data_IF_728196466617
#
_entry.id   IF_728196466617
#
_cell.length_a   1.000
_cell.length_b   1.000
_cell.length_c   1.000
_cell.angle_alpha   90.00
_cell.angle_beta   90.00
_cell.angle_gamma   90.00
#
_symmetry.space_group_name_H-M   'P 1'
#
loop_
_entity.id
_entity.type
_entity.pdbx_description
1 polymer ?
#
# COMPACT_ATOMS: atom_id res chain seq x y z
N UNK A 1 19.57 -4.99 -16.00
CA UNK A 1 18.34 -6.25 -16.29
C UNK A 1 16.86 -5.77 -17.22
N UNK A 2 16.50 -6.65 -17.75
CA UNK A 2 15.16 -6.71 -18.39
C UNK A 2 13.97 -7.07 -17.17
N UNK A 3 13.14 -6.35 -16.89
CA UNK A 3 12.26 -6.78 -15.20
C UNK A 3 10.43 -6.72 -15.97
N UNK A 4 10.11 -7.57 -16.13
CA UNK A 4 8.90 -7.75 -15.75
C UNK A 4 8.35 -7.42 -14.63
N UNK A 5 7.61 -6.60 -14.13
CA UNK A 5 6.47 -6.25 -13.09
C UNK A 5 5.08 -6.66 -13.50
N UNK A 6 4.48 -7.48 -12.48
CA UNK A 6 3.07 -7.89 -13.08
C UNK A 6 2.16 -7.97 -11.51
N UNK A 7 1.51 -6.82 -11.38
CA UNK A 7 0.25 -6.97 -10.25
C UNK A 7 -1.08 -6.53 -10.80
N UNK A 8 -1.57 -6.03 -9.38
CA UNK A 8 -3.38 -5.74 -9.77
C UNK A 8 -3.37 -4.33 -9.32
N UNK A 9 -4.45 -3.25 -9.68
CA UNK A 9 -4.67 -1.81 -9.06
C UNK A 9 -4.27 -1.64 -7.99
N UNK A 10 -5.12 -3.00 -6.83
CA UNK A 10 -4.81 -2.93 -5.22
C UNK A 10 -3.59 -2.66 -4.37
N UNK A 11 -2.48 -2.90 -5.13
CA UNK A 11 -0.82 -2.67 -5.05
C UNK A 11 -0.37 -1.47 -5.88
N UNK A 12 -1.23 -1.11 -6.80
CA UNK A 12 -0.61 0.06 -8.02
C UNK A 12 0.11 1.36 -6.17
N UNK A 13 -0.62 1.45 -5.62
CA UNK A 13 -0.22 2.54 -4.33
C UNK A 13 1.67 2.25 -4.00
N UNK A 14 1.78 1.15 -4.00
CA UNK A 14 3.40 0.76 -3.49
C UNK A 14 4.26 0.07 -4.89
N UNK A 15 3.62 0.05 -5.65
CA UNK A 15 4.12 -0.99 -7.34
C UNK A 15 5.31 0.27 -7.72
N UNK A 16 3.86 1.55 -8.18
CA UNK A 16 3.96 2.87 -8.95
C UNK A 16 5.54 3.01 -8.60
N UNK A 17 5.73 3.69 -7.12
CA UNK A 17 7.44 3.91 -6.46
C UNK A 17 8.35 2.68 -6.56
N UNK A 18 8.12 1.93 -7.04
CA UNK A 18 8.79 0.36 -6.77
C UNK A 18 9.63 0.71 -8.28
N UNK A 19 8.51 0.47 -9.06
CA UNK A 19 8.48 0.14 -10.63
C UNK A 19 9.61 1.44 -10.56
N UNK A 20 9.28 2.80 -10.74
CA UNK A 20 9.74 4.22 -10.96
C UNK A 20 11.13 4.07 -10.34
N UNK A 21 11.73 3.72 -8.72
CA UNK A 21 12.71 3.66 -8.69
C UNK A 21 14.00 2.83 -9.36
N UNK A 22 13.36 1.39 -9.63
CA UNK A 22 14.01 0.61 -10.66
C UNK A 22 14.47 1.44 -12.41
N UNK A 23 13.70 2.14 -12.57
CA UNK A 23 13.83 2.92 -13.84
C UNK A 23 14.71 3.61 -13.93
N UNK A 24 14.27 4.28 -12.98
CA UNK A 24 15.54 5.46 -12.23
C UNK A 24 17.02 5.08 -11.97
N UNK A 25 17.08 3.53 -11.30
CA UNK A 25 18.46 2.53 -11.32
C UNK A 25 18.63 2.23 -12.80
N UNK A 26 18.41 2.47 -13.63
CA UNK A 26 18.98 2.38 -15.37
C UNK A 26 18.53 0.82 -15.60
N UNK A 27 16.87 -0.13 -15.03
CA UNK A 27 16.61 -1.14 -15.69
C UNK A 27 15.33 -0.90 -16.54
N UNK A 28 15.68 -1.90 -17.46
CA UNK A 28 14.14 -1.89 -18.63
C UNK A 28 13.32 -2.78 -17.43
N UNK A 29 12.43 -2.05 -17.33
CA UNK A 29 11.03 -2.39 -16.70
C UNK A 29 9.97 -2.35 -17.16
N UNK A 30 9.13 -3.33 -17.43
CA UNK A 30 7.97 -3.23 -18.38
C UNK A 30 6.87 -3.59 -17.16
N UNK A 31 5.98 -2.84 -16.90
CA UNK A 31 4.58 -2.98 -15.88
C UNK A 31 3.69 -3.45 -16.38
N UNK A 32 2.89 -4.44 -16.20
CA UNK A 32 1.62 -5.06 -16.40
C UNK A 32 0.66 -5.18 -15.45
N UNK A 33 -0.56 -4.79 -15.43
CA UNK A 33 -1.87 -4.31 -14.45
C UNK A 33 -2.64 -5.15 -14.72
N UNK A 34 -3.32 -6.03 -13.83
CA UNK A 34 -4.32 -6.77 -14.07
C UNK A 34 -5.61 -6.25 -13.94
N UNK A 35 -6.43 -5.45 -15.24
CA UNK A 35 -7.25 -4.86 -14.60
C UNK A 35 -8.43 -5.68 -14.90
N UNK A 36 -9.52 -5.46 -13.89
CA UNK A 36 -11.16 -6.03 -14.09
C UNK A 36 -11.98 -5.17 -13.63
N UNK A 37 -13.59 -5.67 -14.33
CA UNK A 37 -14.39 -4.92 -13.83
C UNK A 37 -14.59 -4.20 -12.50
N UNK A 38 -14.01 -5.28 -10.96
CA UNK A 38 -14.31 -5.22 -10.13
C UNK A 38 -12.75 -4.57 -9.02
N UNK A 39 -12.01 -4.11 -10.21
CA UNK A 39 -10.36 -3.43 -10.00
C UNK A 39 -10.70 -1.82 -10.83
N UNK A 40 -12.05 -1.37 -11.16
CA UNK A 40 -11.98 -0.28 -12.08
C UNK A 40 -11.84 0.65 -11.22
N UNK A 41 -11.90 0.75 -9.63
CA UNK A 41 -11.59 1.82 -8.39
C UNK A 41 -11.03 1.06 -7.23
N UNK A 42 -10.02 1.78 -7.48
CA UNK A 42 -8.71 1.34 -6.62
C UNK A 42 -7.95 2.64 -5.63
N UNK A 43 -6.90 2.12 -4.84
CA UNK A 43 -6.46 3.52 -4.17
C UNK A 43 -5.58 4.31 -5.76
N UNK A 44 -5.38 3.64 -6.53
CA UNK A 44 -4.51 4.74 -7.78
C UNK A 44 -5.46 4.82 -8.94
N UNK A 45 -6.28 3.63 -9.22
CA UNK A 45 -7.26 4.09 -10.14
C UNK A 45 -8.92 4.28 -10.09
N UNK A 46 -9.58 5.49 -10.56
CA UNK A 46 -10.82 5.36 -10.90
C UNK A 46 -11.31 5.45 -12.33
N UNK A 47 -11.36 4.60 -12.81
CA UNK A 47 -11.33 3.97 -14.42
C UNK A 47 -12.76 4.20 -14.66
N UNK A 48 -13.54 5.18 -15.47
CA UNK A 48 -14.98 5.75 -15.18
C UNK A 48 -15.14 5.11 -16.27
N UNK A 49 -14.69 4.68 -17.49
CA UNK A 49 -15.11 3.52 -18.30
C UNK A 49 -14.21 2.55 -19.43
N UNK A 50 -14.89 1.14 -18.92
CA UNK A 50 -13.82 0.19 -19.09
C UNK A 50 -13.56 0.03 -20.93
N UNK A 51 -12.10 -0.19 -20.96
CA UNK A 51 -12.18 -0.74 -22.82
C UNK A 51 -12.97 -1.91 -23.10
N UNK A 52 -13.64 -2.02 -23.88
CA UNK A 52 -14.85 -3.09 -24.55
C UNK A 52 -13.63 -4.17 -25.32
N UNK A 53 -12.56 -4.33 -25.13
CA UNK A 53 -11.53 -5.31 -25.69
C UNK A 53 -10.66 -6.35 -24.49
N UNK A 54 -10.91 -7.58 -24.51
CA UNK A 54 -10.15 -8.24 -23.70
C UNK A 54 -8.67 -8.65 -24.40
N UNK A 55 -7.42 -7.52 -23.79
CA UNK A 55 -6.49 -6.99 -24.75
C UNK A 55 -5.02 -6.83 -23.57
N UNK A 56 -4.19 -7.17 -23.92
CA UNK A 56 -3.10 -6.11 -23.62
C UNK A 56 -3.09 -4.82 -23.98
N UNK A 57 -3.04 -3.79 -23.63
CA UNK A 57 -3.05 -2.59 -24.01
C UNK A 57 -2.23 -1.46 -23.09
N UNK A 58 -1.56 -0.61 -23.84
CA UNK A 58 -0.91 0.43 -23.35
C UNK A 58 -1.37 0.87 -21.96
N UNK A 59 -1.45 1.50 -21.04
CA UNK A 59 -1.83 2.47 -20.33
C UNK A 59 -2.29 3.52 -20.56
N UNK A 60 -1.75 4.28 -21.79
CA UNK A 60 -2.17 5.62 -22.46
C UNK A 60 -3.92 5.47 -22.94
N UNK A 61 -4.21 4.24 -22.88
CA UNK A 61 -5.79 4.00 -23.15
C UNK A 61 -6.55 4.70 -22.07
N UNK A 62 -6.18 4.90 -20.93
CA UNK A 62 -6.66 5.30 -20.15
C UNK A 62 -6.61 7.02 -19.56
N UNK A 63 -7.05 7.91 -19.96
CA UNK A 63 -6.91 8.81 -19.64
C UNK A 63 -6.47 9.36 -18.40
N UNK A 64 -6.99 8.58 -17.14
CA UNK A 64 -7.14 8.85 -15.64
C UNK A 64 -5.84 8.40 -15.19
N UNK A 65 -5.21 7.65 -15.88
CA UNK A 65 -3.86 7.15 -15.86
C UNK A 65 -2.76 8.62 -16.61
N UNK A 66 -3.09 9.28 -17.06
CA UNK A 66 -2.43 10.34 -17.62
C UNK A 66 -1.68 10.95 -16.56
N UNK A 67 -1.74 11.74 -15.45
CA UNK A 67 -1.63 12.33 -14.60
C UNK A 67 -0.44 11.57 -13.56
N UNK A 68 0.11 9.84 -13.64
CA UNK A 68 1.27 9.55 -13.93
C UNK A 68 2.37 9.74 -14.45
N UNK A 69 2.16 10.26 -16.01
CA UNK A 69 3.32 10.65 -16.78
C UNK A 69 4.42 11.81 -16.46
N UNK A 70 3.87 12.23 -15.37
CA UNK A 70 5.04 13.17 -14.84
C UNK A 70 5.75 12.73 -13.24
N UNK A 71 5.25 11.40 -12.99
CA UNK A 71 5.42 10.50 -11.95
C UNK A 71 6.70 9.34 -12.43
N UNK A 72 6.67 8.97 -13.35
CA UNK A 72 7.29 7.44 -13.98
C UNK A 72 6.70 7.56 -15.23
N UNK A 73 8.15 6.34 -16.02
CA UNK A 73 7.87 6.13 -17.48
C UNK A 73 6.43 5.30 -17.52
N UNK A 74 5.32 5.80 -18.09
CA UNK A 74 4.14 5.22 -18.49
C UNK A 74 4.34 4.78 -19.68
N UNK A 75 5.23 5.19 -20.61
CA UNK A 75 5.37 4.41 -22.27
C UNK A 75 5.95 2.67 -21.86
N UNK A 76 6.50 2.10 -21.13
CA UNK A 76 6.46 1.07 -20.32
C UNK A 76 5.03 0.08 -20.02
N UNK A 77 4.03 0.72 -19.40
CA UNK A 77 3.14 0.92 -18.68
C UNK A 77 1.99 -0.07 -19.16
N UNK A 78 1.54 -1.37 -19.01
CA UNK A 78 0.37 -2.14 -19.97
C UNK A 78 -0.84 -2.16 -19.18
N UNK A 79 -2.31 -2.57 -19.75
CA UNK A 79 -2.98 -3.11 -19.03
C UNK A 79 -3.20 -3.90 -19.73
N UNK A 80 -3.60 -5.50 -18.83
CA UNK A 80 -4.17 -6.77 -19.08
C UNK A 80 -5.35 -6.37 -18.88
N UNK A 81 -6.30 -6.15 -20.13
CA UNK A 81 -7.49 -6.08 -20.25
C UNK A 81 -8.57 -6.83 -19.82
N UNK A 82 -9.45 -6.81 -19.06
CA UNK A 82 -10.15 -8.44 -19.36
C UNK A 82 -11.60 -7.54 -18.58
N UNK A 83 -12.73 -7.64 -19.40
CA UNK A 83 -13.98 -7.13 -19.05
C UNK A 83 -15.23 -8.22 -18.28
N UNK A 84 -14.71 -9.50 -18.15
CA UNK A 84 -15.19 -10.16 -17.70
C UNK A 84 -14.67 -10.44 -16.08
N UNK A 85 -15.86 -10.69 -14.79
CA UNK A 85 -15.69 -10.85 -13.32
C UNK A 85 -14.96 -11.96 -13.20
N UNK A 86 -15.51 -12.64 -14.12
CA UNK A 86 -14.93 -14.21 -13.75
C UNK A 86 -13.37 -14.55 -13.97
N UNK A 87 -12.95 -15.01 -12.84
CA UNK A 87 -11.12 -15.32 -12.76
C UNK A 87 -11.31 -16.31 -13.72
N UNK A 88 -12.40 -17.47 -13.51
CA UNK A 88 -12.11 -18.85 -13.97
C UNK A 88 -13.06 -19.21 -15.62
N UNK A 89 -13.28 -17.92 -16.39
CA UNK A 89 -13.84 -18.54 -17.45
C UNK A 89 -12.90 -18.38 -18.34
N UNK A 90 -13.65 -19.26 -19.71
CA UNK A 90 -12.63 -19.68 -20.90
C UNK A 90 -11.83 -18.03 -20.71
N UNK A 91 -12.55 -17.30 -21.00
CA UNK A 91 -11.82 -16.03 -21.83
C UNK A 91 -10.71 -15.25 -20.64
N UNK A 92 -11.00 -15.87 -19.26
CA UNK A 92 -9.55 -15.50 -18.86
C UNK A 92 -8.43 -16.15 -18.68
N UNK A 93 -8.80 -17.37 -19.32
CA UNK A 93 -8.22 -18.39 -19.48
C UNK A 93 -6.86 -17.83 -20.99
N UNK A 94 -7.97 -17.56 -22.08
CA UNK A 94 -7.55 -16.75 -23.17
C UNK A 94 -6.79 -15.51 -22.45
N UNK A 95 -7.09 -14.68 -21.92
CA UNK A 95 -5.94 -13.77 -21.29
C UNK A 95 -4.82 -14.15 -20.74
N UNK A 96 -4.85 -15.10 -20.04
CA UNK A 96 -3.70 -16.13 -19.41
C UNK A 96 -2.85 -15.79 -20.46
N UNK A 97 -3.39 -16.85 -21.61
CA UNK A 97 -1.98 -16.93 -22.24
C UNK A 97 -1.78 -15.72 -23.48
N UNK A 98 -2.29 -14.83 -23.83
CA UNK A 98 -2.17 -13.36 -24.34
C UNK A 98 -0.97 -12.83 -23.48
N UNK A 99 -1.03 -13.51 -22.09
CA UNK A 99 0.33 -12.94 -21.18
C UNK A 99 1.62 -13.90 -21.24
N UNK A 100 1.43 -15.01 -21.06
CA UNK A 100 2.32 -16.04 -21.40
C UNK A 100 3.35 -15.54 -22.96
N UNK A 101 2.21 -15.62 -23.98
CA UNK A 101 3.02 -15.23 -25.24
C UNK A 101 4.12 -13.95 -24.97
N UNK A 102 3.38 -12.37 -24.34
CA UNK A 102 3.59 -11.16 -23.96
C UNK A 102 4.93 -11.58 -23.00
N UNK A 103 5.22 -12.28 -22.16
CA UNK A 103 6.15 -12.88 -21.04
C UNK A 103 7.15 -13.38 -22.05
N UNK A 104 7.21 -14.20 -23.13
CA UNK A 104 8.02 -15.06 -23.88
C UNK A 104 8.72 -14.38 -24.97
N UNK A 105 7.57 -13.58 -25.63
CA UNK A 105 8.08 -12.25 -26.48
C UNK A 105 9.46 -11.49 -26.07
N UNK A 106 9.24 -10.94 -24.70
CA UNK A 106 9.31 -10.04 -23.98
C UNK A 106 11.11 -10.78 -23.32
N UNK A 107 11.47 -11.46 -23.30
CA UNK A 107 12.83 -11.97 -23.01
C UNK A 107 13.00 -11.46 -21.70
N UNK A 108 12.12 -11.35 -20.69
CA UNK A 108 12.60 -11.15 -19.63
C UNK A 108 13.66 -11.58 -18.68
N UNK A 109 14.46 -11.17 -18.13
CA UNK A 109 15.01 -11.58 -16.89
C UNK A 109 14.79 -12.73 -15.78
N UNK A 110 13.93 -11.46 -14.87
CA UNK A 110 13.29 -11.64 -13.78
C UNK A 110 11.80 -11.16 -14.08
N UNK A 111 10.79 -11.54 -13.31
CA UNK A 111 8.86 -11.62 -13.39
C UNK A 111 9.16 -11.34 -12.24
N UNK A 112 8.43 -10.10 -11.39
CA UNK A 112 8.31 -9.78 -10.55
C UNK A 112 6.28 -9.51 -10.48
N UNK A 113 6.04 -10.34 -9.17
CA UNK A 113 4.51 -10.64 -9.09
C UNK A 113 3.87 -9.60 -7.58
N UNK A 114 3.24 -8.35 -7.35
CA UNK A 114 3.16 -7.94 -5.87
C UNK A 114 1.82 -8.75 -5.41
N UNK A 115 1.01 -10.08 -6.27
CA UNK A 115 0.05 -10.37 -5.81
C UNK A 115 -0.32 -11.77 -6.38
N UNK A 116 -0.69 -12.60 -5.89
CA UNK A 116 -1.48 -13.90 -6.06
C UNK A 116 -2.19 -13.51 -7.04
N UNK A 117 -2.16 -13.40 -8.50
CA UNK A 117 -3.03 -13.68 -9.39
C UNK A 117 -3.98 -14.61 -9.84
N UNK A 118 -5.17 -14.09 -10.15
CA UNK A 118 -5.96 -15.64 -10.39
C UNK A 118 -5.64 -17.00 -10.74
N UNK A 119 -6.79 -17.71 -10.88
CA UNK A 119 -6.60 -19.60 -10.77
C UNK A 119 -5.59 -19.81 -12.34
N UNK A 120 -6.07 -19.06 -13.19
CA UNK A 120 -5.35 -19.60 -14.66
C UNK A 120 -4.11 -19.20 -14.49
N UNK A 121 -3.22 -18.22 -13.49
CA UNK A 121 -2.00 -17.34 -13.59
C UNK A 121 -1.01 -18.44 -12.61
N UNK A 122 -1.77 -19.83 -12.10
CA UNK A 122 -0.73 -21.10 -11.58
C UNK A 122 0.18 -21.37 -12.79
N UNK A 123 -0.63 -21.16 -14.22
CA UNK A 123 0.30 -21.51 -15.10
C UNK A 123 1.57 -20.54 -15.54
N UNK A 124 1.76 -19.09 -14.90
CA UNK A 124 2.56 -18.51 -15.34
C UNK A 124 3.88 -18.77 -13.83
N UNK A 125 3.14 -19.15 -13.03
CA UNK A 125 3.92 -19.90 -11.89
C UNK A 125 4.98 -21.26 -12.56
N UNK A 126 3.95 -21.78 -13.48
CA UNK A 126 4.64 -23.34 -13.78
C UNK A 126 5.72 -22.97 -14.57
N UNK A 127 5.16 -22.25 -15.73
CA UNK A 127 6.25 -22.13 -17.01
C UNK A 127 7.39 -20.83 -16.64
N UNK A 128 7.24 -19.79 -15.59
CA UNK A 128 8.35 -19.08 -15.22
C UNK A 128 8.87 -19.14 -13.50
N UNK A 129 8.18 -20.08 -12.81
CA UNK A 129 8.56 -19.62 -11.26
C UNK A 129 10.15 -19.51 -10.89
N UNK A 130 11.17 -20.32 -11.70
CA UNK A 130 12.45 -20.49 -11.51
C UNK A 130 13.10 -18.79 -11.21
N UNK A 131 12.30 -17.88 -12.16
CA UNK A 131 13.04 -16.54 -12.40
C UNK A 131 11.79 -15.59 -11.97
N UNK A 132 10.26 -15.75 -11.26
CA UNK A 132 9.79 -15.37 -10.48
C UNK A 132 9.92 -14.90 -9.12
N UNK A 133 9.52 -13.69 -8.63
CA UNK A 133 9.94 -13.30 -7.76
C UNK A 133 8.18 -12.91 -7.06
N UNK A 134 7.95 -13.36 -5.83
CA UNK A 134 6.26 -12.99 -5.34
C UNK A 134 6.70 -12.30 -4.54
N UNK A 135 6.13 -11.06 -4.05
CA UNK A 135 6.21 -10.24 -2.85
C UNK A 135 4.57 -11.26 -2.18
N UNK A 136 4.75 -10.88 -0.71
CA UNK A 136 3.29 -11.56 0.22
C UNK A 136 3.82 -10.37 1.41
N UNK A 137 2.32 -9.77 1.11
CA UNK A 137 1.85 -8.52 2.03
C UNK A 137 1.36 -9.08 3.65
N UNK A 138 0.50 -10.52 3.00
CA UNK A 138 0.34 -11.25 4.32
C UNK A 138 0.44 -12.32 4.18
N UNK A 139 1.02 -13.02 5.01
CA UNK A 139 1.80 -14.46 4.71
C UNK A 139 1.03 -15.31 5.54
N UNK A 140 -0.26 -15.03 6.76
CA UNK A 140 -0.85 -15.60 6.77
C UNK A 140 -1.88 -14.72 7.21
N UNK A 141 -2.97 -15.02 6.11
CA UNK A 141 -4.96 -14.13 6.31
C UNK A 141 -5.29 -14.43 7.14
N UNK A 142 -5.79 -13.40 7.63
CA UNK A 142 -6.76 -13.23 8.81
C UNK A 142 -7.65 -14.10 8.88
N UNK A 143 -8.14 -14.33 9.91
CA UNK A 143 -9.67 -15.42 10.23
C UNK A 143 -10.58 -15.38 9.27
N UNK A 144 -11.31 -15.84 8.55
CA UNK A 144 -12.79 -15.60 7.78
C UNK A 144 -12.63 -15.27 6.28
N UNK A 145 -11.38 -15.22 5.69
CA UNK A 145 -10.68 -14.01 4.51
C UNK A 145 -10.25 -15.29 3.29
N UNK A 146 -10.16 -16.06 3.53
CA UNK A 146 -9.85 -17.11 2.80
C UNK A 146 -10.85 -17.78 2.55
N UNK A 147 -11.01 -18.26 1.00
CA UNK A 147 -11.91 -19.32 0.83
C UNK A 147 -11.10 -20.78 0.43
N UNK A 148 -11.26 -22.08 0.45
CA UNK A 148 -10.99 -22.95 0.00
C UNK A 148 -9.62 -22.99 -1.24
N UNK A 149 -10.91 -22.20 -2.39
CA UNK A 149 -10.07 -22.76 -3.59
C UNK A 149 -8.26 -21.48 -3.46
N UNK A 150 -8.71 -20.25 -2.29
CA UNK A 150 -7.63 -19.37 -2.52
C UNK A 150 -6.60 -20.07 -1.76
N UNK A 151 -6.81 -20.61 -0.68
CA UNK A 151 -6.16 -21.62 0.05
C UNK A 151 -5.03 -22.29 -0.64
N UNK A 152 -5.72 -23.54 -2.01
CA UNK A 152 -5.43 -24.43 -2.79
C UNK A 152 -4.06 -23.39 -3.59
N UNK A 153 -4.66 -22.09 -4.51
CA UNK A 153 -4.28 -21.68 -5.09
C UNK A 153 -2.69 -20.66 -4.53
N UNK A 154 -2.98 -20.53 -2.84
CA UNK A 154 -1.45 -20.09 -2.42
C UNK A 154 -0.93 -21.01 -2.12
N UNK A 155 -1.03 -22.42 -1.67
CA UNK A 155 -0.27 -23.79 -1.62
C UNK A 155 0.29 -23.71 -3.29
N UNK A 156 -0.20 -23.77 -4.13
CA UNK A 156 0.33 -24.06 -5.65
C UNK A 156 1.45 -23.19 -5.79
N UNK A 157 1.05 -21.78 -5.86
CA UNK A 157 2.50 -20.82 -5.98
C UNK A 157 3.36 -20.99 -5.19
N UNK A 158 3.28 -21.16 -3.53
CA UNK A 158 4.59 -21.47 -2.90
C UNK A 158 4.99 -22.74 -3.34
N UNK A 159 4.70 -23.64 -3.65
CA UNK A 159 5.42 -25.13 -4.79
C UNK A 159 6.51 -24.39 -6.28
N UNK A 160 5.46 -23.53 -6.49
CA UNK A 160 6.20 -23.23 -7.83
C UNK A 160 7.01 -22.37 -8.27
N UNK A 161 6.58 -21.14 -7.41
CA UNK A 161 7.61 -19.85 -7.00
C UNK A 161 9.02 -20.45 -6.13
N UNK A 162 10.17 -19.71 -6.94
CA UNK A 162 11.30 -20.07 -6.15
C UNK A 162 11.62 -18.70 -5.15
N UNK A 163 11.29 -17.81 -5.78
CA UNK A 163 11.82 -16.49 -4.58
C UNK A 163 10.55 -15.51 -4.32
N UNK A 164 11.01 -15.56 -2.85
CA UNK A 164 9.65 -14.33 -2.37
C UNK A 164 10.42 -13.40 -1.49
N UNK A 165 9.47 -12.22 -1.71
CA UNK A 165 9.49 -11.41 -0.67
C UNK A 165 8.85 -10.97 0.46
N UNK A 166 9.25 -11.28 1.64
CA UNK A 166 8.63 -10.42 2.84
C UNK A 166 8.65 -9.16 3.58
N UNK A 167 7.70 -7.97 3.79
CA UNK A 167 7.98 -6.78 4.25
C UNK A 167 7.96 -7.32 5.51
N UNK A 168 7.82 -7.82 6.26
CA UNK A 168 8.49 -7.84 7.82
C UNK A 168 9.44 -9.28 7.96
N UNK A 169 10.47 -8.92 8.60
CA UNK A 169 11.17 -10.04 9.02
C UNK A 169 10.55 -11.04 10.35
N UNK A 170 9.40 -10.69 11.05
CA UNK A 170 8.84 -11.03 12.17
C UNK A 170 8.31 -12.76 12.00
N UNK A 171 7.43 -12.76 10.80
CA UNK A 171 7.23 -13.72 9.77
C UNK A 171 8.02 -14.49 9.08
N UNK A 172 8.83 -14.42 8.99
CA UNK A 172 9.97 -15.09 8.28
C UNK A 172 9.81 -16.47 8.62
N UNK A 173 10.02 -16.83 9.82
CA UNK A 173 10.82 -18.20 10.05
C UNK A 173 9.39 -19.05 10.27
N UNK A 174 8.21 -18.68 10.52
CA UNK A 174 6.70 -19.11 10.44
C UNK A 174 6.84 -19.32 9.17
N UNK A 175 6.75 -18.62 8.20
CA UNK A 175 6.80 -18.61 6.62
C UNK A 175 7.14 -20.03 6.21
N UNK A 176 8.53 -19.66 6.62
CA UNK A 176 9.71 -20.77 5.79
C UNK A 176 9.18 -22.42 6.54
N UNK A 177 8.72 -22.33 7.70
CA UNK A 177 8.11 -23.45 8.49
C UNK A 177 6.46 -24.00 7.87
N UNK A 178 5.93 -23.16 7.43
CA UNK A 178 4.28 -23.52 6.67
C UNK A 178 4.64 -23.77 5.63
N UNK A 179 5.15 -23.12 4.75
CA UNK A 179 5.33 -23.43 3.37
C UNK A 179 6.63 -24.37 2.97
N UNK A 180 7.45 -24.61 3.47
CA UNK A 180 8.93 -25.41 3.18
C UNK A 180 9.83 -24.70 2.47
N UNK A 181 9.75 -23.77 2.54
CA UNK A 181 10.49 -22.35 1.56
C UNK A 181 12.29 -22.20 2.61
N UNK A 182 13.06 -22.40 2.19
CA UNK A 182 14.60 -21.75 2.40
C UNK A 182 14.77 -20.75 2.89
N UNK A 183 15.15 -20.31 3.54
CA UNK A 183 15.67 -18.94 4.12
C UNK A 183 16.24 -18.12 3.19
N UNK A 184 17.06 -19.05 2.25
CA UNK A 184 18.20 -17.74 1.22
C UNK A 184 16.46 -17.84 -0.17
N UNK A 185 16.21 -18.73 -0.03
CA UNK A 185 15.07 -17.95 -1.19
C UNK A 185 13.78 -16.69 -0.90
N UNK A 186 14.47 -16.26 0.47
CA UNK A 186 13.74 -15.15 0.98
C UNK A 186 14.19 -13.67 0.89
N UNK A 187 13.68 -12.67 0.17
CA UNK A 187 14.18 -11.44 0.82
C UNK A 187 13.20 -10.54 2.15
N UNK A 188 13.75 -10.37 2.65
CA UNK A 188 12.96 -9.01 3.82
C UNK A 188 13.37 -8.19 3.31
N UNK A 189 12.44 -7.16 2.89
CA UNK A 189 12.30 -5.81 2.49
C UNK A 189 11.44 -5.08 3.27
N UNK A 190 10.67 -4.28 2.94
CA UNK A 190 10.03 -2.75 3.41
C UNK A 190 9.24 -2.08 2.54
N UNK A 191 8.01 -2.20 3.34
CA UNK A 191 7.44 -0.69 2.21
C UNK A 191 7.98 0.37 1.99
N UNK A 192 7.94 1.49 1.08
CA UNK A 192 8.68 2.60 1.15
C UNK A 192 7.24 3.67 1.05
N UNK A 193 7.30 4.81 1.69
CA UNK A 193 6.21 6.04 1.18
C UNK A 193 5.36 6.26 0.09
N UNK A 194 4.44 5.82 0.08
CA UNK A 194 3.51 6.34 -1.13
C UNK A 194 3.76 7.55 -1.86
N UNK A 195 4.48 7.82 -2.47
CA UNK A 195 5.04 9.21 -2.83
C UNK A 195 4.05 9.63 -4.08
N UNK A 196 3.67 8.99 -4.86
CA UNK A 196 2.68 8.56 -5.88
C UNK A 196 1.32 9.88 -5.65
N UNK A 197 1.23 10.28 -4.32
CA UNK A 197 0.18 10.95 -4.02
C UNK A 197 0.86 12.29 -4.41
N UNK A 198 1.61 12.48 -3.90
CA UNK A 198 2.34 13.80 -4.59
C UNK A 198 1.99 14.45 -6.04
N UNK A 199 1.68 13.92 -6.70
CA UNK A 199 0.98 13.62 -7.97
C UNK A 199 -0.10 14.70 -8.08
N UNK A 200 -0.74 14.92 -6.77
CA UNK A 200 -2.06 15.22 -6.62
C UNK A 200 -1.77 16.74 -5.60
N UNK A 201 -0.35 17.08 -5.42
CA UNK A 201 -0.26 18.04 -4.43
C UNK A 201 -0.27 19.32 -5.40
N UNK A 202 -1.40 20.44 -4.34
CA UNK A 202 -1.65 21.93 -4.46
C UNK A 202 -0.17 22.53 -3.84
N UNK A 203 0.33 23.66 -4.31
CA UNK A 203 0.82 24.65 -3.34
C UNK A 203 -0.25 25.63 -2.41
N UNK A 204 -0.20 25.45 -0.97
CA UNK A 204 -0.93 25.76 -0.19
C UNK A 204 -0.45 26.89 0.89
N UNK A 205 -0.80 28.08 1.54
CA UNK A 205 0.49 28.60 2.44
C UNK A 205 0.02 27.55 3.59
N UNK A 206 0.94 27.31 4.72
CA UNK A 206 1.38 26.82 5.62
C UNK A 206 0.78 27.69 6.63
N UNK A 207 -0.55 27.05 6.82
CA UNK A 207 -0.90 27.70 8.22
C UNK A 207 -1.12 25.93 8.98
N UNK A 208 -0.46 26.69 10.25
CA UNK A 208 -0.81 25.70 11.78
C UNK A 208 -1.62 25.20 11.69
N UNK A 209 -1.84 24.24 11.54
CA UNK A 209 -3.19 22.83 11.62
C UNK A 209 -3.27 22.19 13.12
N UNK A 210 -4.40 22.17 13.31
CA UNK A 210 -4.79 21.19 15.04
C UNK A 210 -5.52 20.05 14.11
N UNK A 211 -5.95 19.60 13.17
CA UNK A 211 -6.31 18.72 12.39
C UNK A 211 -5.72 17.26 12.81
N UNK A 212 -6.39 16.87 13.33
CA UNK A 212 -6.21 14.97 13.13
C UNK A 212 -6.99 14.25 12.30
N UNK A 213 -6.36 13.78 11.57
CA UNK A 213 -6.64 12.82 10.47
C UNK A 213 -6.84 11.24 10.61
N UNK A 214 -7.98 10.42 10.51
CA UNK A 214 -7.84 9.27 10.43
C UNK A 214 -8.51 9.24 8.97
N UNK A 215 -8.38 8.32 8.11
CA UNK A 215 -8.32 7.93 6.55
C UNK A 215 -7.92 6.16 6.58
N UNK A 216 -8.84 5.74 5.78
CA UNK A 216 -9.20 4.70 4.74
C UNK A 216 -10.35 3.44 5.13
N UNK A 217 -10.24 2.77 5.09
CA UNK A 217 -11.68 1.89 5.31
C UNK A 217 -11.79 1.80 6.57
N UNK A 218 -12.81 2.36 6.89
CA UNK A 218 -13.37 1.85 8.32
C UNK A 218 -14.38 0.23 8.22
N UNK A 219 -13.15 0.26 10.02
CA UNK A 219 -13.76 -1.25 10.14
C UNK A 219 -13.18 -1.59 11.73
N UNK A 220 -13.93 -2.06 12.17
CA UNK A 220 -13.69 -2.45 14.01
C UNK A 220 -12.00 -2.42 14.42
N UNK A 221 -11.22 -3.21 13.35
CA UNK A 221 -10.10 -3.24 13.87
C UNK A 221 -9.15 -1.97 13.81
N UNK A 222 -9.68 -1.31 13.04
CA UNK A 222 -9.16 0.18 13.20
C UNK A 222 -9.02 1.30 14.00
N UNK A 223 -10.36 0.48 14.90
CA UNK A 223 -10.12 1.03 16.43
C UNK A 223 -10.28 2.80 16.24
N UNK A 224 -11.44 2.78 15.38
CA UNK A 224 -12.03 4.33 15.44
C UNK A 224 -12.52 4.94 16.39
N UNK A 225 -13.46 3.85 17.32
CA UNK A 225 -14.36 4.36 18.59
C UNK A 225 -13.11 5.07 19.49
N UNK A 226 -11.93 4.24 19.91
CA UNK A 226 -11.24 4.89 20.65
C UNK A 226 -10.85 6.00 20.43
N UNK A 227 -10.05 6.51 18.89
CA UNK A 227 -10.08 7.67 18.59
C UNK A 227 -11.22 8.89 18.92
N UNK A 228 -12.37 8.01 18.62
CA UNK A 228 -13.38 8.84 19.08
C UNK A 228 -13.31 9.83 20.17
N UNK A 229 -13.43 8.36 21.21
CA UNK A 229 -13.07 9.00 22.78
C UNK A 229 -12.00 9.41 23.34
N UNK A 230 -10.88 9.60 22.58
CA UNK A 230 -9.71 10.20 22.69
C UNK A 230 -10.07 11.55 22.36
N UNK A 231 -10.31 12.14 21.29
CA UNK A 231 -10.85 13.36 21.09
C UNK A 231 -11.53 14.92 21.85
N UNK A 232 -12.08 13.31 22.50
CA UNK A 232 -13.44 14.59 23.74
C UNK A 232 -12.10 15.00 24.09
N UNK A 233 -10.75 14.12 25.20
CA UNK A 233 -10.36 14.17 26.36
C UNK A 233 -9.14 15.54 25.02
N UNK A 234 -8.72 15.30 23.74
CA UNK A 234 -8.38 16.36 23.18
C UNK A 234 -8.82 17.81 22.83
N UNK A 235 -10.15 18.02 22.79
CA UNK A 235 -10.22 19.11 22.78
C UNK A 235 -10.62 20.01 24.26
N UNK A 236 -10.55 18.84 24.94
CA UNK A 236 -10.29 20.14 26.70
C UNK A 236 -9.17 20.21 26.85
N UNK A 237 -8.24 20.03 25.98
CA UNK A 237 -6.97 20.26 26.20
C UNK A 237 -6.34 21.76 25.27
N UNK A 238 -7.19 21.26 23.89
CA UNK A 238 -6.97 21.75 22.79
C UNK A 238 -7.90 22.49 21.79
N UNK A 239 -8.33 23.55 22.54
CA UNK A 239 -10.05 24.20 22.17
C UNK A 239 -10.19 24.04 20.38
N UNK A 240 -9.44 24.34 19.81
CA UNK A 240 -9.60 24.61 18.36
C UNK A 240 -9.05 23.02 17.38
N UNK A 241 -8.80 21.92 18.57
CA UNK A 241 -8.55 20.86 17.44
C UNK A 241 -9.45 20.26 16.85
N UNK A 242 -9.55 19.95 15.76
CA UNK A 242 -10.80 19.19 14.66
C UNK A 242 -10.18 17.86 14.27
N UNK A 243 -11.37 16.82 14.50
CA UNK A 243 -10.96 15.52 13.54
C UNK A 243 -11.61 15.41 12.21
N UNK A 244 -11.20 14.59 11.65
CA UNK A 244 -11.44 14.42 9.85
C UNK A 244 -11.36 12.57 10.30
N UNK A 245 -12.49 12.39 9.71
CA UNK A 245 -13.10 10.49 9.57
C UNK A 245 -12.88 10.90 7.92
N UNK A 246 -11.82 10.05 7.30
CA UNK A 246 -12.31 9.80 5.71
C UNK A 246 -11.96 8.55 5.15
N UNK A 247 -12.90 7.92 4.80
CA UNK A 247 -13.40 6.46 3.97
C UNK A 247 -14.32 5.78 4.32
N UNK A 248 -14.59 4.69 3.69
CA UNK A 248 -15.74 4.01 3.50
C UNK A 248 -15.78 2.89 4.30
N UNK A 249 -16.93 2.76 4.61
CA UNK A 249 -17.40 1.45 5.30
C UNK A 249 -18.67 1.50 6.34
N UNK A 250 -18.86 0.10 6.55
CA UNK A 250 -19.93 -0.18 6.93
C UNK A 250 -19.52 0.76 9.19
N UNK A 251 -20.36 1.95 9.20
CA UNK A 251 -19.95 1.69 11.00
C UNK A 251 -20.26 0.92 11.92
N UNK A 252 -19.53 0.79 12.98
CA UNK A 252 -19.36 -0.45 13.83
C UNK A 252 -19.95 -0.11 14.90
N UNK A 253 -19.78 1.07 15.32
CA UNK A 253 -20.11 1.86 17.00
C UNK A 253 -21.34 3.13 16.23
N UNK A 254 -22.24 3.81 17.50
CA UNK A 254 -22.50 4.81 17.40
C UNK A 254 -21.72 5.65 17.20
N UNK A 255 -21.65 6.51 16.05
CA UNK A 255 -21.20 7.92 15.62
C UNK A 255 -21.26 8.94 15.59
N UNK A 256 -22.91 9.09 15.96
CA UNK A 256 -23.87 10.24 16.05
C UNK A 256 -23.59 10.93 16.82
N UNK A 257 -23.21 10.38 18.04
CA UNK A 257 -22.45 11.74 19.15
C UNK A 257 -21.89 12.59 19.08
N UNK A 258 -20.73 12.24 18.28
CA UNK A 258 -19.37 12.47 17.58
C UNK A 258 -19.56 14.02 16.46
N UNK A 259 -20.35 12.97 15.35
CA UNK A 259 -20.67 13.79 14.04
C UNK A 259 -21.33 14.98 14.62
N UNK A 260 -22.34 15.49 15.40
CA UNK A 260 -22.89 16.51 15.84
C UNK A 260 -22.38 17.44 16.23
N UNK A 261 -20.97 17.00 16.75
CA UNK A 261 -20.09 18.06 17.32
C UNK A 261 -19.22 18.95 15.69
N UNK A 262 -19.18 19.99 15.98
CA UNK A 262 -18.39 21.33 14.73
C UNK A 262 -17.27 21.07 14.90
N UNK A 263 -16.29 20.58 15.65
CA UNK A 263 -15.48 19.79 15.52
C UNK A 263 -14.83 18.51 14.53
N UNK A 264 -16.07 17.44 13.94
CA UNK A 264 -15.84 16.47 13.66
C UNK A 264 -16.20 16.35 12.58
N UNK A 265 -15.54 16.08 11.49
CA UNK A 265 -16.23 16.01 9.68
C UNK A 265 -16.40 14.36 9.39
N UNK A 266 -16.99 13.86 9.21
CA UNK A 266 -16.99 12.43 8.75
C UNK A 266 -17.36 12.06 7.03
N UNK A 267 -16.39 11.85 6.40
CA UNK A 267 -16.84 11.90 5.13
C UNK A 267 -16.69 9.97 4.55
N UNK A 268 -17.80 9.50 5.21
CA UNK A 268 -18.01 7.78 4.65
C UNK A 268 -18.15 7.52 3.43
N UNK A 269 -17.27 7.53 3.02
CA UNK A 269 -17.68 7.18 1.15
C UNK A 269 -15.62 6.80 1.20
N UNK A 270 -15.54 6.26 -0.19
CA UNK A 270 -14.50 6.49 -1.19
C UNK A 270 -14.14 7.53 -0.84
N UNK A 271 -12.49 8.09 -0.40
CA UNK A 271 -11.94 9.43 -0.98
C UNK A 271 -11.05 8.80 -1.96
N UNK A 272 -11.22 9.67 -2.84
CA UNK A 272 -9.93 9.72 -4.23
C UNK A 272 -8.85 9.98 -4.13
N UNK A 273 -7.57 10.06 -4.56
CA UNK A 273 -5.98 10.60 -4.55
C UNK A 273 -6.14 12.15 -3.96
N UNK A 274 -6.61 12.88 -5.18
CA UNK A 274 -6.76 14.55 -4.90
C UNK A 274 -7.69 14.70 -3.65
N UNK A 275 -8.41 14.67 -3.47
CA UNK A 275 -9.12 14.60 -2.02
C UNK A 275 -8.83 14.39 -0.88
N UNK A 276 -7.91 13.42 -1.02
CA UNK A 276 -7.16 12.43 0.05
C UNK A 276 -5.49 13.40 0.35
N UNK A 277 -5.33 13.41 -0.60
CA UNK A 277 -3.92 14.84 -0.59
C UNK A 277 -4.27 16.22 0.12
N UNK A 278 -5.50 16.66 -0.34
CA UNK A 278 -5.76 17.74 0.55
C UNK A 278 -5.85 17.50 1.66
N UNK A 279 -6.48 16.83 1.94
CA UNK A 279 -6.69 16.16 3.44
C UNK A 279 -5.21 16.17 4.53
N UNK A 280 -4.24 15.50 3.96
CA UNK A 280 -2.94 15.41 4.35
C UNK A 280 -2.38 16.84 4.19
N UNK A 281 -2.29 17.26 3.32
CA UNK A 281 -1.67 18.35 3.44
C UNK A 281 -2.51 19.07 4.39
N UNK A 282 -3.73 19.29 5.02
CA UNK A 282 -4.18 19.89 5.54
C UNK A 282 -4.23 19.59 7.23
N UNK A 283 -3.38 18.39 7.87
CA UNK A 283 -3.72 17.87 8.66
C UNK A 283 -2.23 18.09 9.40
N UNK A 284 -2.54 18.48 11.03
CA UNK A 284 -1.16 18.10 11.68
C UNK A 284 -0.43 16.95 11.63
N UNK A 285 -1.28 15.85 11.72
CA UNK A 285 -0.72 14.34 12.31
C UNK A 285 -2.11 13.54 11.77
N UNK A 286 -1.43 12.13 11.52
CA UNK A 286 -2.52 10.94 11.25
C UNK A 286 -2.68 10.24 12.25
N UNK A 287 -3.28 9.35 12.80
CA UNK A 287 -3.67 8.19 13.56
C UNK A 287 -4.09 6.96 13.35
N UNK A 288 -3.39 6.41 13.58
CA UNK A 288 -3.44 4.64 13.18
C UNK A 288 -3.90 4.15 14.49
N UNK A 289 -5.41 3.74 15.41
CA UNK A 289 -5.47 3.35 16.46
C UNK A 289 -5.56 1.91 16.45
N UNK A 290 -5.49 1.44 15.86
CA UNK A 290 -5.60 -0.32 15.27
C UNK A 290 -5.59 -0.83 16.32
N UNK A 291 -6.02 -2.14 16.82
CA UNK A 291 -6.45 -3.12 17.51
C UNK A 291 -5.25 -4.50 17.17
N UNK A 292 -5.31 -4.57 15.80
CA UNK A 292 -4.48 -5.23 14.85
C UNK A 292 -4.03 -5.13 13.38
N UNK A 293 -3.33 -5.72 13.43
CA UNK A 293 -2.49 -5.09 11.63
C UNK A 293 -1.10 -5.59 11.52
N UNK A 294 -1.05 -6.38 10.33
CA UNK A 294 -0.08 -6.95 9.48
C UNK A 294 1.04 -5.47 9.50
N UNK A 295 0.65 -4.71 8.48
CA UNK A 295 0.96 -3.33 7.78
C UNK A 295 0.18 -1.96 7.62
N UNK A 296 0.57 -1.03 7.79
CA UNK A 296 -0.35 0.25 7.51
C UNK A 296 0.59 0.83 5.95
N UNK A 297 -0.63 0.82 4.99
CA UNK A 297 -0.48 1.68 4.08
C UNK A 297 -0.87 3.55 4.24
N UNK A 298 -1.86 3.19 5.56
CA UNK A 298 -2.14 4.91 5.84
C UNK A 298 -0.93 5.52 6.53
N UNK A 299 0.16 4.52 7.36
CA UNK A 299 1.40 5.04 7.59
C UNK A 299 2.05 5.79 6.59
N UNK A 300 2.51 5.13 5.44
CA UNK A 300 3.33 5.19 4.27
C UNK A 300 2.73 6.09 3.70
N UNK A 301 1.70 6.76 3.19
CA UNK A 301 0.75 7.50 2.70
C UNK A 301 0.90 9.40 3.78
N UNK A 302 0.74 8.80 4.91
CA UNK A 302 1.22 10.15 5.66
C UNK A 302 2.28 10.56 5.49
N UNK A 303 3.64 9.34 5.54
CA UNK A 303 4.98 9.77 5.79
C UNK A 303 4.97 10.46 4.57
N UNK A 304 4.39 10.33 3.53
CA UNK A 304 4.70 10.78 1.62
C UNK A 304 4.77 12.27 1.73
N UNK A 305 3.63 12.80 3.01
CA UNK A 305 4.00 14.43 3.18
C UNK A 305 4.50 14.58 4.40
N UNK A 306 5.71 13.95 4.46
CA UNK A 306 6.56 14.45 6.26
C UNK A 306 5.63 14.50 7.19
N UNK A 307 4.20 13.63 7.29
CA UNK A 307 2.94 14.21 8.61
C UNK A 307 3.49 13.07 9.37
N UNK A 308 3.52 13.30 11.10
CA UNK A 308 4.10 12.33 11.73
C UNK A 308 2.70 11.79 12.32
N UNK A 309 2.89 10.71 12.78
CA UNK A 309 1.56 9.60 13.07
C UNK A 309 1.88 9.11 14.54
N UNK A 310 0.09 9.06 15.25
CA UNK A 310 0.38 8.17 16.44
C UNK A 310 -0.45 6.89 16.11
N UNK A 311 0.35 6.19 16.42
CA UNK A 311 -0.33 4.75 15.84
C UNK A 311 0.17 3.77 17.29
N UNK A 312 -1.02 3.12 17.51
CA UNK A 312 -1.09 1.55 18.39
C UNK A 312 -0.03 0.64 18.03
N UNK A 313 0.71 0.29 19.04
CA UNK A 313 1.78 -0.75 19.08
C UNK A 313 1.29 -1.80 18.75
N UNK A 314 0.95 -2.25 17.82
CA UNK A 314 0.23 -3.57 16.89
C UNK A 314 0.45 -4.50 16.11
N UNK A 315 1.09 -5.60 15.82
CA UNK A 315 1.38 -6.01 14.39
C UNK A 315 2.69 -5.81 13.98
N UNK A 316 2.84 -5.17 12.78
CA UNK A 316 3.75 -4.55 12.25
C UNK A 316 4.43 -3.04 12.39
N UNK A 317 2.83 -2.28 12.95
CA UNK A 317 2.67 -0.75 13.16
C UNK A 317 4.42 -0.28 13.72
N UNK A 318 4.81 -1.43 14.90
CA UNK A 318 5.84 -1.22 15.73
C UNK A 318 7.17 -0.52 15.14
N UNK A 319 7.13 -1.38 14.15
CA UNK A 319 8.14 -1.70 12.95
C UNK A 319 7.74 -0.61 11.89
N UNK A 320 7.30 0.16 11.61
CA UNK A 320 6.93 1.47 10.25
C UNK A 320 6.82 2.79 11.54
N UNK A 321 6.79 2.80 12.68
CA UNK A 321 6.97 3.63 13.56
C UNK A 321 7.87 3.85 14.25
N UNK A 322 8.99 4.79 14.25
CA UNK A 322 10.17 4.84 15.12
C UNK A 322 9.77 5.89 16.47
N UNK A 323 9.21 5.39 17.64
CA UNK A 323 8.62 6.21 18.69
C UNK A 323 9.27 7.13 19.01
N UNK A 324 9.04 8.29 19.14
CA UNK A 324 9.63 9.79 19.55
C UNK A 324 10.60 10.21 18.22
N UNK A 325 10.61 9.49 17.48
CA UNK A 325 11.23 9.78 15.92
C UNK A 325 10.58 10.25 14.73
N UNK A 326 9.60 9.09 14.13
CA UNK A 326 8.56 9.69 13.39
C UNK A 326 7.22 9.81 13.67
N UNK A 327 7.11 9.39 15.28
CA UNK A 327 5.67 9.66 15.04
C UNK A 327 5.48 9.07 16.84
N UNK A 328 4.26 8.61 17.51
CA UNK A 328 4.17 8.13 18.76
C UNK A 328 3.67 7.07 18.74
N UNK A 329 3.86 6.10 19.72
CA UNK A 329 3.34 4.03 19.98
C UNK A 329 2.53 4.80 20.90
N UNK A 330 1.22 4.07 21.23
CA UNK A 330 1.06 3.76 22.62
C UNK A 330 0.23 2.27 22.52
N UNK A 331 -0.06 2.17 23.29
CA UNK A 331 -1.10 0.58 23.61
C UNK A 331 -1.91 0.41 22.96
N UNK A 332 -2.74 -0.51 22.60
CA UNK A 332 -4.35 -0.48 21.53
C UNK A 332 -5.12 -0.34 22.94
N UNK A 333 -6.45 0.24 22.65
CA UNK A 333 -7.31 0.22 22.97
C UNK A 333 -7.18 1.41 24.45
N UNK A 334 -6.17 2.04 24.34
CA UNK A 334 -5.77 2.70 25.69
C UNK A 334 -6.34 4.32 24.88
N UNK A 335 -7.46 4.70 25.84
CA UNK A 335 -7.56 5.96 25.42
C UNK A 335 -7.41 7.14 25.43
N UNK A 336 -6.47 6.71 27.20
CA UNK A 336 -6.01 8.33 27.78
C UNK A 336 -4.23 8.15 26.98
N UNK A 337 -3.82 7.28 26.96
CA UNK A 337 -2.45 7.31 25.83
C UNK A 337 -2.48 8.00 24.86
N UNK A 338 -3.52 7.29 24.20
CA UNK A 338 -4.02 8.21 23.05
C UNK A 338 -4.39 9.47 22.99
N UNK A 339 -5.02 9.73 23.40
CA UNK A 339 -5.26 11.25 23.96
C UNK A 339 -3.93 12.33 24.09
N UNK A 340 -3.13 11.59 24.94
CA UNK A 340 -1.91 12.41 25.72
C UNK A 340 -0.76 12.07 24.50
N UNK A 341 -0.94 11.69 23.55
CA UNK A 341 -0.08 11.46 22.46
C UNK A 341 -0.17 12.46 20.94
N UNK A 342 -1.84 12.68 21.46
CA UNK A 342 -2.37 12.97 20.42
C UNK A 342 -2.24 14.90 20.30
N UNK A 343 -2.68 15.09 22.01
CA UNK A 343 -2.31 16.71 22.52
C UNK A 343 -0.72 17.17 22.83
N UNK A 344 0.11 15.77 22.93
CA UNK A 344 1.76 15.91 23.01
C UNK A 344 2.12 16.76 21.80
N UNK A 345 1.81 16.12 20.84
CA UNK A 345 1.98 16.56 19.00
C UNK A 345 1.26 17.81 18.87
N UNK A 346 -0.21 18.36 18.77
CA UNK A 346 -0.79 19.60 18.33
C UNK A 346 -0.33 20.19 18.98
N UNK A 347 0.22 20.28 20.61
CA UNK A 347 1.05 21.70 21.03
C UNK A 347 2.55 21.87 21.21
N UNK A 348 3.05 21.27 20.69
CA UNK A 348 4.71 20.95 19.84
C UNK A 348 4.68 20.79 18.56
N UNK A 349 4.78 22.56 18.16
CA UNK A 349 4.92 22.22 16.55
C UNK A 349 6.47 22.33 16.06
N UNK A 350 7.45 22.23 17.09
CA UNK A 350 8.91 22.00 16.99
C UNK A 350 9.06 20.77 16.48
N UNK A 351 8.71 19.76 17.88
CA UNK A 351 8.43 18.59 17.66
C UNK A 351 8.11 17.49 16.30
N UNK A 352 6.59 17.86 16.46
CA UNK A 352 5.94 18.11 14.85
C UNK A 352 7.35 18.23 13.48
N UNK A 353 7.50 19.48 13.78
CA UNK A 353 9.02 19.67 12.44
C UNK A 353 10.05 18.74 12.63
N UNK A 354 10.54 18.54 13.76
CA UNK A 354 11.62 17.34 13.93
C UNK A 354 11.42 16.18 13.52
N UNK A 355 10.13 15.50 13.50
CA UNK A 355 9.54 14.46 13.29
C UNK A 355 9.58 14.29 11.47
N UNK A 356 8.68 15.58 11.10
CA UNK A 356 8.71 15.59 9.77
C UNK A 356 10.20 15.72 9.24
N UNK A 357 11.50 16.35 9.87
CA UNK A 357 12.63 15.95 8.92
C UNK A 357 12.91 14.85 8.93
N UNK A 358 13.39 13.75 10.11
CA UNK A 358 13.32 12.66 10.18
C UNK A 358 12.63 11.87 9.21
N UNK A 359 11.31 11.68 9.44
CA UNK A 359 10.62 10.67 8.19
C UNK A 359 11.28 11.22 6.85
N UNK A 360 11.68 12.40 5.95
CA UNK A 360 11.93 13.36 4.86
C UNK A 360 13.57 12.12 4.95
N UNK A 361 14.40 12.36 6.05
CA UNK A 361 15.73 11.58 5.85
C UNK A 361 15.98 10.52 5.84
N UNK A 362 15.24 9.82 6.57
CA UNK A 362 15.28 7.94 6.82
C UNK A 362 14.04 7.83 5.42
N UNK A 363 12.82 8.27 4.87
CA UNK A 363 12.59 7.53 3.42
C UNK A 363 12.42 8.50 2.32
N UNK A 364 12.72 9.54 2.49
CA UNK A 364 13.24 10.20 0.42
C UNK A 364 14.83 10.06 0.71
N UNK A 365 15.82 9.64 1.80
CA UNK A 365 17.16 10.04 0.95
C UNK A 365 17.88 9.07 1.53
N UNK A 366 17.58 8.25 2.89
CA UNK A 366 18.15 7.20 3.68
C UNK A 366 18.01 5.96 2.82
N UNK A 367 18.13 4.37 3.82
CA UNK A 367 18.04 3.45 3.38
C UNK A 367 16.77 2.90 3.38
N UNK A 368 15.49 3.71 3.96
CA UNK A 368 14.18 3.11 3.55
C UNK A 368 13.90 3.79 2.49
N UNK A 369 14.43 4.94 1.44
CA UNK A 369 13.49 5.49 0.54
C UNK A 369 13.48 4.38 -0.42
N UNK A 370 13.18 4.47 -1.22
CA UNK A 370 12.49 3.94 -2.42
C UNK A 370 13.62 3.75 -3.41
N UNK A 371 15.03 4.29 -3.49
CA UNK A 371 16.07 3.74 -4.07
C UNK A 371 16.85 2.93 -3.36
N UNK A 372 16.69 3.03 -2.19
CA UNK A 372 17.45 1.60 -0.87
C UNK A 372 16.64 0.69 -0.95
N UNK A 373 15.65 0.72 -1.26
CA UNK A 373 14.77 -0.51 -0.98
C UNK A 373 14.84 -1.07 -2.40
N UNK A 374 14.77 -0.42 -3.79
CA UNK A 374 15.40 -1.08 -4.96
C UNK A 374 16.71 -1.84 -4.72
N UNK A 375 17.53 -0.96 -4.51
CA UNK A 375 18.67 -1.27 -3.94
C UNK A 375 18.78 -2.98 -4.21
N UNK A 376 17.91 -3.70 -2.55
CA UNK A 376 18.01 -4.37 -2.14
C UNK A 376 17.01 -5.49 -3.45
N UNK A 377 15.90 -4.82 -3.84
CA UNK A 377 15.49 -5.73 -4.71
C UNK A 377 16.25 -5.86 -6.05
N UNK A 378 17.44 -5.26 -6.76
CA UNK A 378 18.23 -5.30 -7.95
C UNK A 378 19.09 -6.05 -7.57
N UNK A 379 20.03 -6.01 -5.95
CA UNK A 379 20.63 -7.26 -5.56
C UNK A 379 20.40 -8.70 -6.06
N UNK A 380 18.67 -9.03 -5.24
CA UNK A 380 18.64 -9.73 -5.07
C UNK A 380 17.88 -10.71 -6.26
N UNK A 381 17.74 -9.97 -7.34
CA UNK A 381 17.58 -9.97 -8.91
C UNK A 381 18.60 -10.85 -9.17
N UNK A 382 19.59 -9.94 -9.10
CA UNK A 382 21.25 -10.52 -9.80
C UNK A 382 21.23 -11.95 -9.17
N UNK A 383 21.11 -12.59 -7.84
CA UNK A 383 21.28 -13.67 -7.48
C UNK A 383 20.34 -15.05 -8.34
N UNK A 384 19.73 -14.40 -8.80
CA UNK A 384 18.40 -14.74 -9.83
C UNK A 384 19.02 -15.55 -11.28
N UNK A 385 19.42 -14.59 -11.84
CA UNK A 385 20.20 -14.25 -13.18
C UNK A 385 21.31 -14.59 -13.10
N UNK A 386 22.19 -15.07 -12.42
CA UNK A 386 23.05 -15.30 -12.37
C UNK A 386 23.44 -16.97 -12.01
N UNK A 387 22.50 -17.62 -11.55
CA UNK A 387 22.20 -18.81 -11.66
C UNK A 387 21.42 -19.46 -12.73
#
# INVERSE_FOLDING_TARGET
MKILYYSTPFFADCDFPLVKALQEAGHDVTYLIALAPYSLKSTLFDIKEQVQENAIIPATYYPELKVYENYMDMSKVYIVNRTIMQDSSLQSFKMTLKVVRFIKKGKYDVIHTDSMLGMWNLMLYKLFGKKMVLTIHDPFPHTGEITARKKFNYKMAMKMVRHFVLLNDKQKEQFCKSYHVRPEQILINRLGVYDNISTFFRPQDSKTSHNVLFFGRISPYKGLEFLCQAMIKVKEQVPDATLTIAGGGKMYFDIAPYQKQDWVVVINRYVGMEELAGLLQNCALSVCPYTDATQSGVIMTSYSLCKPVVATNVGGLGEMVENGKTGLLVSPKDVDALAKAIINLLKDDVRRKNMADNIRNDYFVGDKSWRGIAEKYVEFYGQIVGK
#
